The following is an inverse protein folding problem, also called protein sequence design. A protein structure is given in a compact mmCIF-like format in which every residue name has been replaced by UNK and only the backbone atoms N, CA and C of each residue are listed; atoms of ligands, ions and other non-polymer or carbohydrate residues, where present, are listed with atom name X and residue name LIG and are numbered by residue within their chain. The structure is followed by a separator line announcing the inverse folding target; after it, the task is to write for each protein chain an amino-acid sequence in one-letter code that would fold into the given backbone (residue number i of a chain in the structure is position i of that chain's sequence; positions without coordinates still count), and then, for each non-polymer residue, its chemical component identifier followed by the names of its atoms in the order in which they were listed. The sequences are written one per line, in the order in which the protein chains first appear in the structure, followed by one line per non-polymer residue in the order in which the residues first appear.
data_IF_401037734748
#
_entry.id   IF_401037734748
#
_cell.length_a   1.000
_cell.length_b   1.000
_cell.length_c   1.000
_cell.angle_alpha   90.00
_cell.angle_beta   90.00
_cell.angle_gamma   90.00
#
_symmetry.space_group_name_H-M   'P 1'
#
loop_
_entity.id
_entity.type
_entity.pdbx_description
1 polymer ?
#
# COMPACT_ATOMS: atom_id res chain seq x y z
N UNK A 1 -4.98 -11.73 6.99
CA UNK A 1 -5.08 -11.46 6.02
C UNK A 1 -6.32 -10.98 5.14
N UNK A 2 -7.18 -12.25 5.14
CA UNK A 2 -8.53 -12.39 5.05
C UNK A 2 -9.46 -10.89 5.78
N UNK A 3 -9.19 -10.96 6.81
CA UNK A 3 -10.47 -10.08 7.40
C UNK A 3 -10.15 -8.35 7.14
N UNK A 4 -8.62 -8.15 6.55
CA UNK A 4 -8.36 -7.08 6.18
C UNK A 4 -8.78 -6.35 4.91
N UNK A 5 -8.99 -7.80 4.34
CA UNK A 5 -9.30 -7.57 2.68
C UNK A 5 -11.00 -7.62 2.79
N UNK A 6 -11.48 -8.14 3.39
CA UNK A 6 -12.92 -7.94 3.98
C UNK A 6 -13.46 -6.69 4.36
N UNK A 7 -12.36 -6.22 5.16
CA UNK A 7 -13.29 -4.98 5.82
C UNK A 7 -12.55 -3.81 4.47
N UNK A 8 -11.67 -3.97 3.89
CA UNK A 8 -11.33 -2.90 2.77
C UNK A 8 -12.42 -3.26 1.56
N UNK A 9 -13.05 -4.51 1.30
CA UNK A 9 -13.70 -4.00 0.73
C UNK A 9 -15.75 -3.38 0.95
N UNK A 10 -15.98 -3.68 2.80
CA UNK A 10 -17.03 -3.31 2.96
C UNK A 10 -16.45 -1.47 3.09
N UNK A 11 -15.62 -1.29 3.56
CA UNK A 11 -14.77 0.74 3.76
C UNK A 11 -15.31 1.37 2.01
N UNK A 12 -14.31 0.53 1.22
CA UNK A 12 -14.08 1.20 0.15
C UNK A 12 -14.81 1.13 -1.06
N UNK A 13 -15.84 -0.36 -0.87
CA UNK A 13 -16.72 -0.68 -1.76
C UNK A 13 -16.17 -0.62 -2.93
N UNK A 14 -16.95 -0.23 -4.16
CA UNK A 14 -16.98 -0.09 -5.88
C UNK A 14 -15.82 0.63 -6.21
N UNK A 15 -14.96 1.58 -5.33
CA UNK A 15 -13.33 2.46 -4.84
C UNK A 15 -12.53 1.37 -4.89
N UNK A 16 -12.82 -0.04 -4.48
CA UNK A 16 -11.56 -0.77 -4.16
C UNK A 16 -11.69 -1.72 -5.70
N UNK A 17 -10.51 -1.33 -6.48
CA UNK A 17 -9.92 -1.75 -7.50
C UNK A 17 -8.84 -3.03 -7.22
N UNK A 18 -8.04 -3.09 -6.23
CA UNK A 18 -7.06 -4.44 -6.25
C UNK A 18 -6.42 -4.42 -4.93
N UNK A 19 -6.05 -5.38 -4.24
CA UNK A 19 -5.49 -5.55 -2.92
C UNK A 19 -4.35 -6.31 -3.24
N UNK A 20 -2.92 -6.02 -3.07
CA UNK A 20 -1.81 -6.53 -2.94
C UNK A 20 -0.88 -6.82 -2.22
N UNK A 21 -0.62 -8.15 -2.04
CA UNK A 21 0.67 -8.51 -0.94
C UNK A 21 1.80 -7.98 -1.31
N UNK A 22 2.93 -7.48 -0.82
CA UNK A 22 4.03 -7.52 -0.98
C UNK A 22 4.50 -7.35 0.22
N UNK A 23 5.99 -7.45 -0.23
CA UNK A 23 6.62 -7.57 0.97
C UNK A 23 7.72 -8.80 1.37
N UNK A 24 7.89 -9.07 2.57
CA UNK A 24 8.78 -10.90 2.89
C UNK A 24 7.59 -11.69 3.07
N UNK A 25 5.99 -11.73 3.42
CA UNK A 25 5.41 -12.47 3.44
C UNK A 25 5.07 -13.15 2.18
N UNK A 26 4.69 -12.03 1.10
CA UNK A 26 4.82 -12.24 -0.65
C UNK A 26 6.19 -13.50 -0.90
N UNK A 27 7.33 -12.90 -0.26
CA UNK A 27 8.50 -14.16 -0.80
C UNK A 27 8.87 -15.26 -0.09
N UNK A 28 7.55 -15.35 1.03
CA UNK A 28 7.98 -16.73 1.96
C UNK A 28 9.48 -16.41 2.50
N UNK A 29 9.95 -15.10 3.27
CA UNK A 29 10.93 -14.49 3.81
C UNK A 29 10.43 -14.38 5.18
N UNK A 30 8.80 -14.04 5.54
CA UNK A 30 8.04 -13.36 6.59
C UNK A 30 8.51 -15.08 7.97
N UNK A 31 8.42 -14.17 9.14
CA UNK A 31 8.85 -14.56 10.39
C UNK A 31 7.31 -14.04 11.21
N UNK A 32 7.34 -15.12 12.31
CA UNK A 32 6.97 -14.38 13.56
C UNK A 32 6.18 -13.05 14.20
N UNK A 33 7.37 -12.25 13.48
CA UNK A 33 7.83 -11.02 14.04
C UNK A 33 7.36 -9.81 13.03
N UNK A 34 7.55 -10.20 11.56
CA UNK A 34 7.16 -9.65 10.34
C UNK A 34 5.72 -8.75 9.93
N UNK A 35 5.74 -7.94 9.71
CA UNK A 35 4.77 -7.01 9.45
C UNK A 35 4.27 -7.63 8.43
N UNK A 36 2.86 -7.14 7.78
CA UNK A 36 2.40 -7.55 6.55
C UNK A 36 1.96 -6.63 5.58
N UNK A 37 2.86 -6.27 4.55
CA UNK A 37 2.45 -5.18 3.86
C UNK A 37 1.86 -5.30 2.33
N UNK A 38 0.79 -4.48 2.41
CA UNK A 38 -0.68 -4.40 1.66
C UNK A 38 -0.33 -3.28 0.54
N UNK A 39 -0.88 -3.13 -0.53
CA UNK A 39 -1.23 -1.82 -1.08
C UNK A 39 -2.43 -2.04 -2.01
N UNK A 40 -3.07 -1.18 -1.61
CA UNK A 40 -4.99 -1.12 -2.06
C UNK A 40 -4.69 0.29 -3.46
N UNK A 41 -5.03 -0.58 -4.19
CA UNK A 41 -5.31 0.10 -5.47
C UNK A 41 -7.15 0.81 -5.51
N UNK A 42 -7.14 1.92 -5.62
CA UNK A 42 -8.53 2.54 -5.46
C UNK A 42 -8.49 2.98 -6.66
N UNK A 43 -10.16 3.47 -6.79
CA UNK A 43 -10.78 4.30 -8.33
C UNK A 43 -10.25 6.00 -8.17
N UNK A 44 -10.17 6.05 -6.37
CA UNK A 44 -10.36 7.54 -6.31
C UNK A 44 -9.88 7.65 -4.71
N UNK A 45 -9.16 8.85 -4.41
CA UNK A 45 -8.59 9.01 -3.29
C UNK A 45 -9.45 9.13 -2.23
N UNK A 46 -9.43 8.41 -0.93
CA UNK A 46 -10.02 7.96 0.03
C UNK A 46 -9.57 8.85 0.58
N UNK A 47 -10.95 9.86 1.62
CA UNK A 47 -10.71 11.01 2.28
C UNK A 47 -10.59 10.11 3.82
N UNK A 48 -9.86 10.66 4.46
CA UNK A 48 -9.00 10.98 6.16
C UNK A 48 -9.93 10.19 6.78
N UNK A 49 -10.90 10.03 6.51
CA UNK A 49 -12.14 8.92 7.74
C UNK A 49 -11.96 7.86 7.31
N UNK A 50 -12.30 7.70 6.01
CA UNK A 50 -12.46 6.20 5.27
C UNK A 50 -10.84 5.72 5.51
N UNK A 51 -10.24 6.55 5.77
CA UNK A 51 -8.27 5.95 5.26
C UNK A 51 -8.54 5.72 7.08
N UNK A 52 -9.12 6.67 8.53
CA UNK A 52 -9.02 5.86 9.86
C UNK A 52 -9.79 4.52 9.83
N UNK A 53 -10.96 4.22 9.39
CA UNK A 53 -11.63 3.49 9.39
C UNK A 53 -10.82 2.20 8.51
N UNK A 54 -10.25 2.03 7.89
CA UNK A 54 -8.78 1.09 7.33
C UNK A 54 -8.25 0.89 8.42
N UNK A 55 -7.92 1.59 8.86
CA UNK A 55 -6.31 1.57 10.05
C UNK A 55 -6.90 1.12 11.07
N UNK A 56 -8.16 1.10 11.65
CA UNK A 56 -8.60 0.91 12.56
C UNK A 56 -9.06 -0.67 12.48
N UNK A 57 -9.86 -0.72 11.43
CA UNK A 57 -10.02 -2.24 10.77
C UNK A 57 -8.78 -3.25 10.39
N UNK A 58 -7.12 -2.37 10.62
CA UNK A 58 -6.48 -3.09 10.16
C UNK A 58 -5.75 -3.81 11.60
N UNK A 59 -5.92 -5.32 11.78
CA UNK A 59 -5.02 -5.77 12.75
C UNK A 59 -3.21 -5.23 13.11
N UNK A 60 -2.82 -5.15 14.57
CA UNK A 60 -1.27 -5.14 14.78
C UNK A 60 -0.21 -5.64 13.53
N UNK A 61 0.29 -5.38 13.52
CA UNK A 61 1.63 -5.55 12.28
C UNK A 61 1.15 -5.78 10.93
N UNK A 62 0.34 -4.72 10.46
CA UNK A 62 -0.18 -4.87 9.39
C UNK A 62 0.02 -2.96 9.15
N UNK A 63 0.99 -3.26 7.64
CA UNK A 63 1.14 -2.02 7.29
C UNK A 63 0.27 -1.78 5.56
N UNK A 64 0.02 -0.76 5.53
CA UNK A 64 -1.00 -0.52 4.17
C UNK A 64 -0.05 1.02 3.46
N UNK A 65 -0.77 0.69 2.16
CA UNK A 65 -0.31 2.43 1.33
C UNK A 65 -1.46 1.87 0.06
N UNK A 66 -2.44 2.97 0.13
CA UNK A 66 -3.48 3.43 -0.93
C UNK A 66 -2.81 4.20 -1.91
N UNK A 67 -3.43 4.34 -3.04
CA UNK A 67 -3.06 4.51 -4.34
C UNK A 67 -3.91 4.84 -5.19
N UNK A 68 -4.11 5.99 -5.91
CA UNK A 68 -5.19 5.68 -6.99
C UNK A 68 -3.87 5.05 -8.65
N UNK A 69 -4.23 4.69 -9.63
CA UNK A 69 -3.58 4.24 -10.61
C UNK A 69 -2.51 5.32 -11.06
N UNK A 70 -2.91 6.57 -10.99
CA UNK A 70 -1.91 7.43 -11.67
C UNK A 70 -1.32 7.85 -10.68
N UNK A 71 -1.15 7.75 -9.13
CA UNK A 71 -0.40 8.16 -7.92
C UNK A 71 0.83 6.74 -8.23
N UNK A 72 0.32 5.27 -8.18
CA UNK A 72 1.03 4.37 -8.27
C UNK A 72 1.98 4.45 -9.57
N UNK A 73 1.63 4.82 -10.57
CA UNK A 73 2.49 5.16 -11.96
C UNK A 73 3.47 6.20 -11.49
N UNK A 74 3.10 6.74 -10.93
CA UNK A 74 4.04 8.29 -10.67
C UNK A 74 5.16 7.84 -9.49
N UNK A 75 5.02 7.15 -9.35
CA UNK A 75 5.80 6.88 -7.93
C UNK A 75 6.49 5.63 -8.55
N UNK A 76 6.49 4.74 -9.76
CA UNK A 76 6.89 3.69 -9.92
C UNK A 76 7.79 4.51 -11.05
N UNK A 77 7.69 5.94 -11.30
CA UNK A 77 8.12 6.58 -12.76
C UNK A 77 9.50 7.15 -11.74
N UNK A 78 9.15 7.63 -10.66
CA UNK A 78 10.18 8.47 -9.67
C UNK A 78 11.17 7.72 -9.09
N UNK A 79 10.84 5.98 -8.75
CA UNK A 79 11.47 5.12 -8.25
C UNK A 79 12.66 4.47 -9.47
N UNK A 80 12.53 5.03 -11.02
CA UNK A 80 12.40 4.49 -12.20
C UNK A 80 13.84 5.55 -12.75
N UNK A 81 13.63 6.75 -12.07
CA UNK A 81 14.33 8.53 -12.57
C UNK A 81 15.96 7.45 -11.77
N UNK A 82 16.86 7.95 -12.67
CA UNK A 82 17.98 8.28 -12.20
C UNK A 82 17.85 9.23 -10.85
N UNK A 83 19.03 8.49 -10.45
CA UNK A 83 19.66 9.33 -9.20
C UNK A 83 20.34 9.84 -9.83
N UNK A 84 20.04 11.35 -10.22
CA UNK A 84 20.68 12.37 -10.56
C UNK A 84 21.77 12.97 -9.72
N UNK A 85 23.17 12.01 -10.05
CA UNK A 85 23.97 12.54 -9.30
C UNK A 85 24.15 13.42 -8.41
N UNK A 86 24.34 14.10 -6.89
CA UNK A 86 25.10 14.42 -6.04
C UNK A 86 26.10 14.50 -6.48
N UNK A 87 26.95 14.54 -7.06
CA UNK A 87 28.39 14.37 -7.51
C UNK A 87 28.57 15.46 -7.19
N UNK A 88 28.86 16.60 -5.88
CA UNK A 88 29.78 17.23 -5.38
C UNK A 88 31.48 16.67 -5.59
N UNK A 89 32.15 17.75 -6.58
CA UNK A 89 33.07 17.09 -6.90
C UNK A 89 34.00 18.41 -7.64
N UNK A 90 34.60 19.20 -7.02
CA UNK A 90 35.92 19.90 -7.63
C UNK A 90 35.98 20.99 -8.24
#
# INVERSE_FOLDING_TARGET
MRRFVEAAKEVLGDDLISVILFGSQARGEADGWSDRDMLLIVAHEPGEETLLELALATPPRRQFQCHTPEQLLTAIRDLRAPQMAMVDGG
#
